data_IF_361775597107
#
_entry.id   IF_361775597107
#
_cell.length_a   1.000
_cell.length_b   1.000
_cell.length_c   1.000
_cell.angle_alpha   90.00
_cell.angle_beta   90.00
_cell.angle_gamma   90.00
#
_symmetry.space_group_name_H-M   'P 1'
#
loop_
_entity.id
_entity.type
_entity.pdbx_description
1 polymer ?
#
# COMPACT_ATOMS: atom_id res chain seq x y z
N UNK A 1 -4.50 0.22 34.96
CA UNK A 1 -3.63 -1.24 34.37
C UNK A 1 -4.75 -1.54 32.70
N UNK A 2 -4.52 -0.03 32.19
CA UNK A 2 -5.39 0.07 30.82
C UNK A 2 -4.54 1.55 30.33
N UNK A 3 -3.87 2.09 30.83
CA UNK A 3 -3.10 3.58 30.41
C UNK A 3 -2.22 3.06 29.26
N UNK A 4 -1.35 2.22 29.37
CA UNK A 4 -0.38 1.43 28.04
C UNK A 4 -0.80 0.74 27.13
N UNK A 5 -1.93 0.31 26.88
CA UNK A 5 -2.28 -0.20 25.25
C UNK A 5 -2.11 1.02 24.36
N UNK A 6 -2.09 1.81 23.93
CA UNK A 6 -1.65 3.26 23.45
C UNK A 6 -1.01 3.67 22.41
N UNK A 7 0.56 3.12 22.99
CA UNK A 7 1.47 3.10 22.57
C UNK A 7 2.67 2.27 21.86
N UNK A 8 2.07 1.20 21.53
CA UNK A 8 2.48 0.29 20.73
C UNK A 8 1.86 -0.28 19.78
N UNK A 9 0.56 -0.04 19.19
CA UNK A 9 -0.05 -0.72 17.99
C UNK A 9 0.32 0.02 17.25
N UNK A 10 0.96 -0.81 16.27
CA UNK A 10 1.36 -0.78 14.70
C UNK A 10 -0.38 0.14 14.04
N UNK A 11 0.28 0.99 13.33
CA UNK A 11 -0.53 2.21 12.74
C UNK A 11 -0.65 1.55 11.39
N UNK A 12 -1.89 1.35 11.12
CA UNK A 12 -2.31 0.66 9.29
C UNK A 12 -2.69 2.06 8.67
N UNK A 13 -2.66 2.30 7.37
CA UNK A 13 -2.65 3.04 6.93
C UNK A 13 -3.17 2.58 5.13
N UNK A 14 -4.42 3.12 4.50
CA UNK A 14 -4.51 2.47 3.29
C UNK A 14 -4.79 3.68 2.81
N UNK A 15 -4.46 3.59 1.28
CA UNK A 15 -5.37 4.71 0.48
C UNK A 15 -5.88 4.50 -0.51
N UNK A 16 -7.21 4.63 -0.75
CA UNK A 16 -7.83 3.60 -2.16
C UNK A 16 -8.26 5.08 -3.19
N UNK A 17 -7.47 4.70 -4.18
CA UNK A 17 -7.79 4.92 -5.55
C UNK A 17 -8.62 4.85 -6.96
N UNK A 18 -10.07 5.16 -7.42
CA UNK A 18 -10.57 4.30 -7.95
C UNK A 18 -9.72 4.00 -9.59
N UNK A 19 -9.90 3.19 -9.93
CA UNK A 19 -9.19 2.29 -11.05
C UNK A 19 -10.05 2.13 -12.11
N UNK A 20 -9.62 1.52 -13.55
CA UNK A 20 -10.53 0.81 -14.37
C UNK A 20 -11.16 -0.48 -14.15
N UNK A 21 -11.89 -0.60 -15.53
CA UNK A 21 -12.76 -1.65 -15.62
C UNK A 21 -11.98 -2.59 -15.99
N UNK A 22 -12.12 -4.36 -15.44
CA UNK A 22 -11.46 -5.70 -16.19
C UNK A 22 -11.35 -5.86 -17.31
N UNK A 23 -12.60 -5.13 -17.96
CA UNK A 23 -12.98 -5.43 -19.38
C UNK A 23 -11.90 -4.24 -20.26
N UNK A 24 -11.00 -3.10 -18.98
CA UNK A 24 -10.32 -1.82 -20.22
C UNK A 24 -9.16 -2.60 -20.73
N UNK A 25 -8.91 -1.81 -21.80
CA UNK A 25 -7.61 -2.47 -22.84
C UNK A 25 -6.51 -2.14 -21.68
N UNK A 26 -6.37 -1.04 -20.98
CA UNK A 26 -5.36 -0.64 -20.30
C UNK A 26 -4.85 -1.65 -19.19
N UNK A 27 -6.06 -2.29 -19.16
CA UNK A 27 -5.63 -3.36 -17.35
C UNK A 27 -4.35 -3.89 -17.48
N UNK A 28 -3.26 -4.24 -18.66
CA UNK A 28 -1.88 -4.68 -18.34
C UNK A 28 -1.34 -3.60 -18.00
N UNK A 29 -1.91 -2.03 -18.47
CA UNK A 29 -1.08 -0.79 -18.09
C UNK A 29 -0.80 -0.99 -16.39
N UNK A 30 -1.77 -1.03 -16.19
CA UNK A 30 -2.24 -0.30 -14.39
C UNK A 30 -1.56 -2.14 -13.86
N UNK A 31 -1.71 -3.25 -14.55
CA UNK A 31 -1.13 -4.05 -13.45
C UNK A 31 0.28 -4.03 -13.45
N UNK A 32 1.21 -3.48 -14.50
CA UNK A 32 2.52 -2.87 -14.53
C UNK A 32 2.68 -1.90 -13.99
N UNK A 33 1.74 -1.10 -13.90
CA UNK A 33 1.99 0.11 -12.97
C UNK A 33 1.84 -0.43 -11.17
N UNK A 34 1.36 -1.37 -10.92
CA UNK A 34 1.05 -2.34 -9.78
C UNK A 34 2.75 -2.51 -8.91
N UNK A 35 3.26 -3.53 -10.16
CA UNK A 35 4.36 -3.99 -10.10
C UNK A 35 5.79 -3.01 -9.61
N UNK A 36 5.56 -1.98 -10.72
CA UNK A 36 6.18 -0.87 -10.30
C UNK A 36 6.40 -0.38 -8.98
N UNK A 37 4.99 0.41 -8.56
CA UNK A 37 4.74 0.88 -7.57
C UNK A 37 5.30 0.15 -6.09
N UNK A 38 4.49 -0.69 -6.26
CA UNK A 38 4.13 -1.84 -4.72
C UNK A 38 4.28 -3.59 -4.39
N UNK A 39 3.89 -4.03 -5.71
CA UNK A 39 3.63 -5.48 -5.45
C UNK A 39 4.93 -6.28 -5.31
N UNK A 40 6.38 -5.85 -5.23
CA UNK A 40 7.12 -6.68 -4.92
C UNK A 40 7.94 -6.24 -3.93
N UNK A 41 9.33 -6.53 -4.03
CA UNK A 41 10.29 -5.85 -2.99
C UNK A 41 11.27 -5.05 -3.83
N UNK A 42 11.39 -5.24 -5.23
CA UNK A 42 12.20 -4.65 -5.90
C UNK A 42 11.38 -2.99 -5.94
N UNK A 43 10.19 -2.83 -5.48
CA UNK A 43 9.26 -1.99 -6.03
C UNK A 43 9.92 -0.83 -5.37
N UNK A 44 9.29 0.84 -6.07
CA UNK A 44 9.41 1.63 -5.25
C UNK A 44 9.01 2.02 -3.93
N UNK A 45 8.10 1.60 -3.86
CA UNK A 45 7.05 1.90 -2.37
C UNK A 45 8.57 0.93 -1.20
N UNK A 46 8.55 -0.02 -1.54
CA UNK A 46 9.41 -0.90 -0.73
C UNK A 46 10.82 -0.50 -0.81
N UNK A 47 11.36 -0.09 -1.56
CA UNK A 47 13.06 0.42 -1.54
C UNK A 47 12.92 2.19 -1.14
N UNK A 48 11.61 3.17 -1.06
CA UNK A 48 11.59 4.46 -0.82
C UNK A 48 11.58 4.65 0.58
N UNK A 49 10.22 3.84 1.20
CA UNK A 49 9.47 3.71 2.53
C UNK A 49 10.02 2.73 3.92
N UNK A 50 10.23 1.70 2.76
CA UNK A 50 10.98 0.45 4.05
C UNK A 50 12.35 0.40 3.88
N UNK A 51 13.32 0.85 2.54
CA UNK A 51 14.61 0.34 2.75
C UNK A 51 15.15 1.42 2.95
N UNK A 52 15.30 2.88 2.51
CA UNK A 52 15.63 4.07 2.36
C UNK A 52 15.33 4.90 3.61
N UNK A 53 14.00 4.62 4.21
CA UNK A 53 13.44 5.89 4.95
C UNK A 53 12.79 4.91 6.36
N UNK A 54 12.80 3.76 6.56
CA UNK A 54 12.22 2.93 7.14
C UNK A 54 11.19 3.13 8.02
N UNK A 55 10.25 3.99 7.70
CA UNK A 55 8.87 4.36 8.32
C UNK A 55 7.92 3.32 7.99
N UNK A 56 7.60 2.50 7.01
CA UNK A 56 7.04 1.66 7.56
C UNK A 56 7.58 0.08 7.15
N UNK A 57 7.04 -0.71 8.26
CA UNK A 57 7.30 -2.25 7.86
C UNK A 57 7.05 -3.13 7.41
N UNK A 58 5.90 -2.58 6.93
CA UNK A 58 5.02 -3.15 5.56
C UNK A 58 4.25 -2.20 4.63
N UNK A 59 4.66 -2.03 3.51
CA UNK A 59 4.04 -1.46 2.65
C UNK A 59 4.13 -1.85 0.90
N UNK A 60 2.81 -2.26 0.53
CA UNK A 60 2.77 -2.78 -1.18
C UNK A 60 1.13 -1.94 -1.41
N UNK A 61 1.15 -2.02 -2.47
CA UNK A 61 0.23 -1.95 -3.21
C UNK A 61 -1.04 -2.96 -3.92
N UNK A 62 -2.05 -3.55 -4.31
CA UNK A 62 -2.60 -3.93 -5.06
C UNK A 62 -4.00 -3.66 -5.54
N UNK A 63 -4.06 -4.10 -7.06
CA UNK A 63 -5.52 -3.59 -7.62
C UNK A 63 -6.52 -4.58 -7.37
N UNK A 64 -8.13 -4.26 -7.17
CA UNK A 64 -9.05 -4.82 -6.79
C UNK A 64 -9.48 -4.76 -7.92
N UNK A 65 -9.78 -6.00 -8.31
CA UNK A 65 -10.71 -5.65 -9.59
C UNK A 65 -12.29 -5.80 -9.09
N UNK A 66 -13.62 -4.90 -9.54
CA UNK A 66 -14.97 -5.41 -9.86
C UNK A 66 -15.07 -5.70 -11.02
N UNK A 67 -16.69 -6.13 -11.37
CA UNK A 67 -17.43 -5.94 -12.73
C UNK A 67 -17.01 -4.73 -13.37
N UNK A 68 -17.49 -3.53 -12.73
CA UNK A 68 -17.37 -2.51 -13.76
C UNK A 68 -16.21 -0.89 -13.12
N UNK A 69 -15.57 -1.42 -12.56
CA UNK A 69 -14.39 -0.26 -11.66
C UNK A 69 -13.65 -1.26 -10.97
N UNK A 70 -12.42 -0.51 -10.61
CA UNK A 70 -11.81 -1.56 -10.05
C UNK A 70 -11.02 -0.40 -8.47
N UNK A 71 -10.79 -1.05 -7.43
CA UNK A 71 -10.08 -0.27 -6.70
C UNK A 71 -8.28 -0.39 -6.50
N UNK A 72 -7.49 0.66 -6.84
CA UNK A 72 -6.17 0.78 -6.59
C UNK A 72 -5.55 0.96 -5.17
N UNK A 73 -4.99 0.39 -4.34
CA UNK A 73 -5.44 0.35 -2.91
C UNK A 73 -3.60 0.65 -2.84
N UNK A 74 -2.80 1.32 -2.12
CA UNK A 74 -1.83 1.35 -1.19
C UNK A 74 -1.84 1.23 -0.30
N UNK A 75 -1.45 0.03 0.59
CA UNK A 75 -1.34 0.01 2.38
C UNK A 75 0.07 0.56 2.63
N UNK A 76 -0.28 0.79 3.87
CA UNK A 76 0.70 0.61 4.59
C UNK A 76 1.05 0.70 6.45
N UNK A 77 1.75 -0.77 6.96
CA UNK A 77 1.77 -0.58 8.47
C UNK A 77 3.02 -0.05 9.11
N UNK A 78 2.42 1.01 9.80
CA UNK A 78 3.34 2.31 10.23
C UNK A 78 3.87 1.76 11.81
N UNK A 79 5.03 1.66 12.37
CA UNK A 79 5.30 1.73 13.99
C UNK A 79 5.12 2.85 14.10
N UNK A 80 4.30 3.06 15.30
CA UNK A 80 3.47 4.37 16.11
C UNK A 80 4.84 5.26 16.87
N UNK A 81 5.40 5.08 16.56
CA UNK A 81 6.98 5.51 17.21
C UNK A 81 7.58 6.06 16.32
N UNK A 82 7.21 6.13 15.08
CA UNK A 82 7.55 6.49 13.50
C UNK A 82 7.05 7.66 13.03
N UNK A 83 5.77 8.14 13.87
CA UNK A 83 4.84 9.27 13.60
C UNK A 83 5.40 10.22 14.96
N UNK A 84 6.31 11.14 14.49
CA UNK A 84 6.78 12.39 15.39
C UNK A 84 6.78 13.74 14.64
#
# INVERSE_FOLDING_TARGET
MLSKLKDSAPLYISFGFPGISRLDHDKYSVDLLDIILGSGLSSRLFQEIRVKKSLAYDIHSFIQYFNDTSSFNIYAGIDSNKLK
#
